data_IF_894130832306
#
_entry.id   IF_894130832306
#
_cell.length_a   1.000
_cell.length_b   1.000
_cell.length_c   1.000
_cell.angle_alpha   90.00
_cell.angle_beta   90.00
_cell.angle_gamma   90.00
#
_symmetry.space_group_name_H-M   'P 1'
#
loop_
_entity.id
_entity.type
_entity.pdbx_description
1 polymer ?
#
# COMPACT_ATOMS: atom_id res chain seq x y z
N UNK A 1 -23.11 8.28 4.74
CA UNK A 1 -21.20 8.67 4.24
C UNK A 1 -20.96 9.95 4.10
N UNK A 2 -20.94 10.38 5.20
CA UNK A 2 -20.40 12.01 4.82
C UNK A 2 -19.24 12.13 4.18
N UNK A 3 -19.39 13.43 3.06
CA UNK A 3 -18.81 13.89 2.15
C UNK A 3 -17.00 14.87 2.83
N UNK A 4 -16.02 14.02 2.28
CA UNK A 4 -14.49 14.89 3.13
C UNK A 4 -14.50 15.91 2.37
N UNK A 5 -15.07 17.03 2.83
CA UNK A 5 -14.96 18.42 2.19
C UNK A 5 -13.24 18.95 2.59
N UNK A 6 -12.46 19.14 1.30
CA UNK A 6 -11.46 19.51 0.99
C UNK A 6 -11.72 21.03 0.97
N UNK A 7 -10.67 21.69 1.24
CA UNK A 7 -10.82 23.58 0.77
C UNK A 7 -10.19 23.45 -0.48
N UNK A 8 -10.54 24.53 -1.57
CA UNK A 8 -10.17 24.77 -2.56
C UNK A 8 -8.35 24.73 -2.95
N UNK A 9 -7.90 23.97 -3.65
CA UNK A 9 -6.36 23.79 -3.79
C UNK A 9 -6.25 22.71 -4.72
N UNK A 10 -4.70 22.35 -4.69
CA UNK A 10 -4.26 21.11 -5.80
C UNK A 10 -3.88 19.92 -4.48
N UNK A 11 -3.95 18.91 -4.50
CA UNK A 11 -3.94 17.78 -3.47
C UNK A 11 -3.23 17.15 -4.25
N UNK A 12 -2.36 15.96 -3.86
CA UNK A 12 -1.68 14.83 -4.07
C UNK A 12 -2.15 13.77 -3.42
N UNK A 13 -2.49 12.67 -4.01
CA UNK A 13 -2.35 11.77 -3.01
C UNK A 13 -1.59 10.79 -2.46
N UNK A 14 -1.22 11.59 -1.33
CA UNK A 14 -0.43 11.59 -0.55
C UNK A 14 -1.24 11.70 0.95
N UNK A 15 -1.26 10.67 2.02
CA UNK A 15 -1.91 10.89 2.70
C UNK A 15 -1.15 10.50 4.43
N UNK A 16 -1.13 11.58 5.22
CA UNK A 16 0.09 11.48 6.15
C UNK A 16 -0.15 10.67 6.98
N UNK A 17 0.96 9.83 7.23
CA UNK A 17 0.73 9.02 8.90
C UNK A 17 1.38 9.32 9.41
N UNK A 18 0.46 8.72 11.18
CA UNK A 18 1.16 9.29 12.56
C UNK A 18 1.49 7.85 12.84
N UNK A 19 2.66 7.50 13.36
CA UNK A 19 3.00 6.71 14.15
C UNK A 19 3.38 6.86 15.19
N UNK A 20 3.51 5.65 16.52
CA UNK A 20 3.74 5.86 17.99
C UNK A 20 5.26 6.48 17.60
N UNK A 21 4.95 7.82 18.85
CA UNK A 21 6.55 8.15 19.40
C UNK A 21 6.73 7.64 20.37
N UNK A 22 6.79 7.26 21.13
CA UNK A 22 7.37 6.01 22.01
C UNK A 22 8.12 4.88 21.78
N UNK A 23 9.31 4.52 22.22
CA UNK A 23 9.97 3.37 21.82
C UNK A 23 8.94 2.41 21.79
N UNK A 24 9.56 1.57 20.59
CA UNK A 24 8.25 -0.04 20.48
C UNK A 24 9.91 -1.01 20.75
N UNK A 25 9.21 -2.06 21.25
CA UNK A 25 9.81 -3.21 21.54
C UNK A 25 10.23 -4.33 20.29
N UNK A 26 11.39 -3.87 19.65
CA UNK A 26 11.89 -5.25 18.73
C UNK A 26 12.94 -6.02 18.69
N UNK A 27 13.35 -7.13 17.64
CA UNK A 27 14.71 -7.88 17.85
C UNK A 27 15.38 -6.94 16.97
N UNK A 28 16.73 -7.44 17.36
CA UNK A 28 18.19 -6.79 16.87
C UNK A 28 19.13 -7.83 16.96
N UNK A 29 19.66 -8.18 15.57
CA UNK A 29 20.84 -8.45 15.10
C UNK A 29 21.88 -7.55 14.27
N UNK A 30 22.83 -8.13 14.48
CA UNK A 30 23.94 -7.61 13.09
C UNK A 30 23.98 -8.35 12.04
N UNK A 31 23.88 -7.73 10.94
CA UNK A 31 23.34 -8.06 10.07
C UNK A 31 24.94 -8.77 9.24
N UNK A 32 26.00 -8.23 9.61
CA UNK A 32 27.32 -9.85 8.96
C UNK A 32 26.67 -10.93 9.48
N UNK A 33 26.17 -11.01 10.74
CA UNK A 33 25.72 -12.65 11.23
C UNK A 33 24.88 -13.50 10.31
N UNK A 34 24.11 -12.52 9.18
CA UNK A 34 23.06 -13.48 8.45
C UNK A 34 23.34 -13.00 6.80
N UNK A 35 24.60 -13.28 6.08
CA UNK A 35 24.68 -12.94 4.81
C UNK A 35 23.81 -13.39 3.89
N UNK A 36 22.99 -14.78 4.30
CA UNK A 36 21.84 -15.31 3.37
C UNK A 36 20.73 -14.91 4.29
N UNK A 37 19.41 -13.82 3.94
CA UNK A 37 18.46 -13.68 4.35
C UNK A 37 17.25 -14.74 3.90
N UNK A 38 17.76 -15.34 2.70
CA UNK A 38 16.72 -16.36 1.98
C UNK A 38 16.59 -17.48 3.31
N UNK A 39 18.02 -18.29 3.74
CA UNK A 39 18.20 -19.32 4.55
C UNK A 39 17.27 -18.84 6.34
N UNK A 40 17.33 -17.84 5.88
CA UNK A 40 17.02 -17.19 7.85
C UNK A 40 15.09 -17.20 7.56
N UNK A 41 14.37 -16.49 6.25
CA UNK A 41 13.15 -16.45 6.29
C UNK A 41 12.77 -18.42 5.61
N UNK A 42 13.74 -18.86 5.67
CA UNK A 42 12.72 -20.21 4.88
C UNK A 42 13.20 -21.11 6.50
N UNK A 43 13.64 -21.13 7.49
CA UNK A 43 13.81 -21.69 8.87
C UNK A 43 12.95 -21.11 9.54
N UNK A 44 12.52 -19.47 9.81
CA UNK A 44 11.43 -19.07 10.27
C UNK A 44 9.89 -19.96 10.00
N UNK A 45 9.84 -20.20 8.37
CA UNK A 45 8.72 -20.62 7.83
C UNK A 45 8.70 -21.89 8.63
N UNK A 46 9.74 -22.65 8.00
CA UNK A 46 9.58 -24.21 8.73
C UNK A 46 9.37 -24.50 9.93
N UNK A 47 10.19 -23.24 10.84
CA UNK A 47 9.65 -23.41 12.61
C UNK A 47 8.02 -23.18 12.40
N UNK A 48 7.57 -22.23 12.01
CA UNK A 48 6.07 -21.56 11.71
C UNK A 48 6.44 -20.51 12.88
N UNK A 49 7.52 -19.94 12.80
CA UNK A 49 7.32 -18.65 13.40
C UNK A 49 7.07 -17.88 13.15
N UNK A 50 6.19 -16.66 13.54
CA UNK A 50 5.45 -15.49 12.87
C UNK A 50 6.05 -14.49 13.39
N UNK A 51 7.02 -14.52 12.57
CA UNK A 51 8.14 -13.35 12.86
C UNK A 51 9.01 -12.81 11.37
N UNK A 52 8.67 -11.36 11.21
CA UNK A 52 9.39 -10.84 9.96
C UNK A 52 10.68 -10.41 10.20
N UNK A 53 11.87 -10.27 9.39
CA UNK A 53 13.00 -9.26 9.45
C UNK A 53 13.36 -8.83 8.16
N UNK A 54 13.66 -7.43 8.60
CA UNK A 54 13.94 -6.57 7.60
C UNK A 54 15.57 -6.07 8.20
N UNK A 55 16.29 -5.95 6.84
CA UNK A 55 17.67 -5.77 6.44
C UNK A 55 17.67 -4.12 6.99
N UNK A 56 18.33 -3.12 7.13
CA UNK A 56 18.71 -1.62 7.18
C UNK A 56 20.66 -1.46 8.11
N UNK A 57 21.32 -1.01 6.73
CA UNK A 57 22.09 -0.77 6.88
C UNK A 57 23.36 -2.15 7.70
N UNK A 58 23.85 -2.13 8.99
CA UNK A 58 24.48 -2.90 9.36
C UNK A 58 23.80 -3.67 10.28
N UNK A 59 22.06 -3.27 10.50
CA UNK A 59 21.32 -4.23 11.62
C UNK A 59 20.46 -5.17 10.70
N UNK A 60 19.70 -6.26 11.39
CA UNK A 60 18.76 -7.04 11.15
C UNK A 60 17.58 -6.61 12.07
N UNK A 61 16.49 -6.50 11.86
CA UNK A 61 15.26 -6.08 12.52
C UNK A 61 14.80 -7.09 12.28
N UNK A 62 13.79 -7.82 13.81
CA UNK A 62 13.07 -8.65 13.44
C UNK A 62 11.79 -8.75 14.37
N UNK A 63 10.68 -8.51 13.85
CA UNK A 63 9.23 -8.14 14.02
C UNK A 63 7.93 -8.74 13.94
N UNK A 64 6.92 -8.81 14.22
CA UNK A 64 5.67 -9.76 14.41
C UNK A 64 5.29 -10.39 15.92
N UNK A 65 3.88 -11.09 15.95
CA UNK A 65 3.63 -11.57 16.99
C UNK A 65 4.67 -12.42 17.83
N UNK A 66 5.59 -13.36 16.79
CA UNK A 66 6.59 -14.26 17.67
C UNK A 66 7.80 -13.83 17.46
N UNK A 67 8.12 -12.24 17.74
CA UNK A 67 9.25 -12.01 17.55
C UNK A 67 10.84 -12.64 18.57
N UNK A 68 10.32 -12.72 19.70
CA UNK A 68 10.69 -13.22 20.73
C UNK A 68 11.44 -14.47 20.35
N UNK A 69 10.71 -15.18 19.68
CA UNK A 69 11.84 -16.39 18.87
C UNK A 69 13.09 -16.21 17.85
N UNK A 70 13.41 -15.11 17.76
CA UNK A 70 13.97 -15.72 17.06
C UNK A 70 15.81 -14.79 17.90
N UNK A 71 15.31 -15.06 18.84
CA UNK A 71 16.31 -15.21 20.17
C UNK A 71 17.32 -16.40 19.57
N UNK A 72 16.50 -17.29 19.89
CA UNK A 72 17.26 -18.69 18.95
C UNK A 72 18.01 -18.72 17.80
N UNK A 73 18.15 -17.64 17.19
CA UNK A 73 18.64 -16.96 16.01
C UNK A 73 19.80 -16.07 16.40
N UNK A 74 20.21 -15.66 17.62
CA UNK A 74 20.92 -14.42 18.21
C UNK A 74 20.63 -13.18 17.94
N UNK A 75 19.42 -13.07 17.92
CA UNK A 75 18.67 -11.86 17.93
C UNK A 75 18.75 -11.37 19.36
N UNK A 76 18.30 -10.26 19.40
CA UNK A 76 18.71 -9.60 20.98
C UNK A 76 17.23 -8.39 21.02
N UNK A 77 17.01 -8.15 22.28
CA UNK A 77 15.62 -7.46 22.03
C UNK A 77 16.60 -5.93 22.09
N UNK A 78 15.56 -5.25 21.34
CA UNK A 78 15.93 -3.70 21.48
C UNK A 78 14.94 -3.16 21.64
N UNK A 79 15.29 -1.62 22.49
CA UNK A 79 14.18 -0.79 22.30
C UNK A 79 14.42 0.82 21.15
N UNK A 80 13.51 1.08 20.31
CA UNK A 80 13.95 2.26 19.43
C UNK A 80 12.75 3.16 19.03
N UNK A 81 12.50 4.15 18.83
CA UNK A 81 11.53 4.97 18.13
C UNK A 81 11.91 4.66 16.37
N UNK A 82 10.30 4.32 16.23
CA UNK A 82 10.28 4.13 14.74
C UNK A 82 10.85 5.87 13.84
N UNK A 83 10.77 6.86 14.37
CA UNK A 83 11.58 7.95 13.48
C UNK A 83 13.12 7.88 13.65
N UNK A 84 13.88 6.79 14.24
CA UNK A 84 15.12 6.76 14.66
C UNK A 84 15.42 6.12 13.17
N UNK A 85 14.82 5.23 12.67
CA UNK A 85 15.40 4.12 11.69
C UNK A 85 14.22 4.22 10.64
N UNK A 86 13.73 5.17 10.14
CA UNK A 86 13.13 5.58 8.73
C UNK A 86 12.49 4.61 8.12
N UNK A 87 13.36 3.95 7.18
CA UNK A 87 12.61 2.68 6.57
C UNK A 87 12.65 1.34 6.80
N UNK A 88 12.85 1.45 8.37
CA UNK A 88 12.41 0.21 8.94
C UNK A 88 10.71 0.80 9.51
N UNK A 89 10.35 2.10 9.92
CA UNK A 89 8.86 2.20 10.12
C UNK A 89 7.91 2.51 8.83
N UNK A 90 8.59 3.17 7.66
CA UNK A 90 7.69 2.66 6.56
C UNK A 90 7.73 1.11 6.28
N UNK A 91 8.43 0.72 6.50
CA UNK A 91 7.75 -1.23 6.56
C UNK A 91 7.17 -1.95 6.92
N UNK A 92 7.02 -1.37 8.66
CA UNK A 92 6.01 -1.63 9.50
C UNK A 92 4.48 -1.22 9.13
N UNK A 93 4.41 0.41 8.69
CA UNK A 93 3.43 0.96 8.03
C UNK A 93 3.19 -0.16 6.89
N UNK A 94 3.54 0.04 5.88
CA UNK A 94 3.23 -1.21 4.80
C UNK A 94 2.84 -2.31 5.13
N UNK A 95 3.83 -3.26 5.82
CA UNK A 95 3.03 -4.55 6.70
C UNK A 95 2.00 -4.67 7.46
N UNK A 96 1.88 -3.16 7.95
CA UNK A 96 0.50 -3.53 8.99
C UNK A 96 -1.07 -3.23 8.36
N UNK A 97 -0.73 -2.49 7.24
CA UNK A 97 -1.94 -2.46 6.11
C UNK A 97 -1.97 -3.40 5.56
N UNK A 98 -1.33 -4.12 5.31
CA UNK A 98 -0.81 -5.10 4.37
C UNK A 98 -1.62 -6.49 5.26
N UNK A 99 -1.54 -6.92 6.25
CA UNK A 99 -1.82 -7.80 7.19
C UNK A 99 -3.26 -7.74 7.07
N UNK A 100 -3.89 -6.44 7.54
CA UNK A 100 -5.18 -5.81 7.33
C UNK A 100 -5.98 -6.43 6.19
N UNK A 101 -5.28 -5.78 4.86
CA UNK A 101 -5.85 -6.75 3.84
C UNK A 101 -5.82 -8.12 3.97
N UNK A 102 -5.10 -8.73 3.95
CA UNK A 102 -4.68 -9.97 4.16
C UNK A 102 -6.21 -10.35 4.83
N UNK A 103 -6.17 -10.51 5.76
CA UNK A 103 -7.35 -10.50 6.96
C UNK A 103 -8.44 -10.62 6.42
N UNK A 104 -8.77 -9.05 5.34
CA UNK A 104 -10.09 -9.11 4.49
C UNK A 104 -10.33 -9.42 3.49
N UNK A 105 -9.27 -10.68 3.20
CA UNK A 105 -9.51 -11.22 2.04
C UNK A 105 -8.72 -10.85 0.81
N UNK A 106 -8.34 -9.96 0.56
CA UNK A 106 -7.22 -9.25 -0.38
C UNK A 106 -6.40 -9.86 -1.10
N UNK A 107 -6.22 -10.00 -2.21
CA UNK A 107 -4.80 -10.31 -2.80
C UNK A 107 -3.71 -9.49 -2.62
N UNK A 108 -2.69 -9.78 -2.27
CA UNK A 108 -1.52 -8.72 -2.13
C UNK A 108 -0.76 -9.31 -2.61
N UNK A 109 0.02 -7.90 -3.66
CA UNK A 109 1.38 -8.22 -4.50
C UNK A 109 2.10 -7.58 -4.41
N UNK A 110 3.79 -8.24 -4.36
CA UNK A 110 4.68 -7.06 -4.24
C UNK A 110 4.99 -6.51 -5.77
N UNK A 111 4.95 -5.26 -5.97
CA UNK A 111 6.11 -4.42 -7.32
C UNK A 111 6.73 -3.88 -7.03
N UNK A 112 7.95 -4.12 -7.25
CA UNK A 112 9.16 -2.82 -7.31
C UNK A 112 9.33 -1.76 -6.06
N UNK A 113 9.20 -1.96 -4.72
CA UNK A 113 9.12 -1.76 -3.96
C UNK A 113 7.43 -0.45 -3.64
N UNK A 114 6.76 -1.16 -4.51
CA UNK A 114 5.39 -1.06 -4.18
C UNK A 114 4.65 -2.03 -3.75
N UNK A 115 3.02 -1.92 -3.19
CA UNK A 115 2.13 -3.38 -3.56
C UNK A 115 0.82 -3.07 -3.89
N UNK A 116 0.50 -4.03 -4.64
CA UNK A 116 -0.92 -4.19 -5.81
C UNK A 116 -1.86 -4.84 -4.85
N UNK A 117 -3.10 -4.30 -4.40
CA UNK A 117 -3.83 -4.97 -2.79
C UNK A 117 -5.38 -5.07 -4.35
N UNK A 118 -5.99 -5.90 -4.24
CA UNK A 118 -7.19 -6.08 -5.08
C UNK A 118 -8.30 -7.03 -4.00
N UNK A 119 -9.60 -6.28 -3.84
CA UNK A 119 -10.55 -7.01 -3.46
C UNK A 119 -10.97 -8.57 -4.40
N UNK A 120 -11.79 -9.60 -4.08
CA UNK A 120 -12.02 -10.30 -4.70
C UNK A 120 -13.54 -9.93 -5.46
N UNK A 121 -14.18 -8.50 -5.36
CA UNK A 121 -14.71 -8.13 -6.53
C UNK A 121 -14.05 -7.63 -7.27
N UNK A 122 -15.01 -8.06 -8.70
CA UNK A 122 -14.86 -7.24 -9.72
C UNK A 122 -16.51 -7.31 -10.84
N UNK A 123 -15.33 -6.36 -11.15
CA UNK A 123 -16.86 -6.19 -12.59
C UNK A 123 -16.47 -6.78 -13.66
N UNK A 124 -17.70 -7.43 -14.50
CA UNK A 124 -17.52 -8.69 -15.96
C UNK A 124 -18.00 -7.95 -16.95
N UNK A 125 -17.38 -7.94 -18.31
CA UNK A 125 -17.32 -7.31 -19.41
C UNK A 125 -16.99 -8.69 -20.35
N UNK A 126 -17.65 -8.57 -22.01
CA UNK A 126 -17.63 -9.29 -22.42
C UNK A 126 -18.06 -10.76 -22.15
N UNK A 127 -19.42 -10.78 -21.81
CA UNK A 127 -20.47 -11.91 -21.61
C UNK A 127 -19.56 -12.74 -20.23
N UNK A 128 -18.71 -12.03 -19.05
CA UNK A 128 -18.29 -12.96 -18.07
C UNK A 128 -16.69 -13.21 -18.25
N UNK A 129 -16.68 -13.49 -19.85
CA UNK A 129 -14.73 -13.57 -20.24
C UNK A 129 -14.21 -12.67 -19.78
N UNK A 130 -14.28 -11.37 -18.92
CA UNK A 130 -12.99 -10.87 -18.71
C UNK A 130 -13.05 -9.86 -17.39
N UNK A 131 -12.21 -10.21 -16.42
CA UNK A 131 -12.89 -9.27 -15.11
C UNK A 131 -11.78 -8.39 -14.92
N UNK A 132 -12.88 -7.61 -14.54
CA UNK A 132 -11.84 -6.15 -14.23
C UNK A 132 -11.81 -5.60 -12.26
N UNK A 133 -10.64 -6.22 -12.08
CA UNK A 133 -10.55 -5.88 -10.84
C UNK A 133 -10.15 -4.34 -10.58
N UNK A 134 -10.99 -3.76 -9.40
CA UNK A 134 -10.37 -2.46 -8.71
C UNK A 134 -9.50 -2.53 -7.98
N UNK A 135 -8.19 -2.27 -8.07
CA UNK A 135 -7.48 -2.05 -6.71
C UNK A 135 -6.91 -1.08 -5.92
N UNK A 136 -5.66 -1.38 -5.62
CA UNK A 136 -4.79 0.11 -5.44
C UNK A 136 -3.44 -0.48 -5.32
N UNK A 137 -2.58 0.53 -6.01
CA UNK A 137 -1.36 1.16 -5.81
C UNK A 137 -0.80 1.51 -4.57
N UNK A 138 -0.22 1.02 -3.84
CA UNK A 138 0.65 1.42 -2.15
C UNK A 138 1.86 1.93 -2.18
N UNK A 139 2.09 2.62 -1.71
CA UNK A 139 3.59 3.41 -1.49
C UNK A 139 3.75 4.17 -0.69
N UNK A 140 4.53 3.47 0.73
CA UNK A 140 4.85 4.38 1.89
C UNK A 140 6.26 4.96 1.41
N UNK A 141 6.03 6.32 1.59
CA UNK A 141 7.50 7.14 2.13
C UNK A 141 7.73 7.53 3.20
N UNK A 142 8.66 8.92 3.40
CA UNK A 142 8.91 9.86 3.99
C UNK A 142 9.81 10.96 3.86
N UNK A 143 9.35 11.84 4.58
CA UNK A 143 10.24 13.15 4.37
C UNK A 143 10.68 14.06 5.13
N UNK A 144 11.38 15.45 5.58
CA UNK A 144 11.69 16.11 6.51
C UNK A 144 10.76 17.21 6.45
N UNK A 145 10.04 17.58 7.34
CA UNK A 145 8.75 18.58 7.18
C UNK A 145 9.54 19.95 7.48
N UNK A 146 9.24 21.42 6.93
CA UNK A 146 9.27 22.27 7.14
C UNK A 146 10.24 22.72 8.73
N UNK A 147 9.39 21.36 10.02
CA UNK A 147 9.33 21.65 11.23
C UNK A 147 10.89 20.81 11.60
N UNK A 148 12.19 20.17 10.96
CA UNK A 148 12.81 19.25 10.55
C UNK A 148 12.50 18.10 11.06
N UNK A 149 10.95 17.94 11.47
CA UNK A 149 10.56 16.47 12.62
C UNK A 149 10.22 15.65 10.86
N UNK A 150 10.62 14.28 11.16
CA UNK A 150 10.54 13.24 10.08
C UNK A 150 8.84 13.41 9.87
N UNK A 151 8.32 12.81 9.11
CA UNK A 151 6.97 12.75 8.75
C UNK A 151 7.11 11.57 7.43
N UNK A 152 5.86 11.00 7.77
CA UNK A 152 5.33 9.94 6.73
C UNK A 152 4.38 9.64 6.17
N UNK A 153 4.07 9.25 4.74
CA UNK A 153 3.12 9.44 3.75
C UNK A 153 2.53 7.70 3.37
N UNK A 154 1.47 7.60 2.89
CA UNK A 154 0.88 6.61 2.05
C UNK A 154 0.93 7.46 0.63
N UNK A 155 0.86 7.27 -0.32
CA UNK A 155 0.70 7.14 -1.59
C UNK A 155 -0.13 6.04 -1.98
N UNK A 156 -1.46 6.12 -2.28
CA UNK A 156 -2.27 5.46 -2.58
C UNK A 156 -3.38 5.95 -3.71
N UNK A 157 -2.84 5.30 -4.83
CA UNK A 157 -3.33 5.43 -6.43
C UNK A 157 -4.14 4.04 -6.57
N UNK A 158 -4.90 4.28 -7.95
CA UNK A 158 -6.24 3.06 -8.41
C UNK A 158 -5.26 2.23 -9.32
N UNK A 159 -4.96 0.74 -9.14
CA UNK A 159 -4.49 0.10 -9.75
C UNK A 159 -5.80 -1.22 -10.57
N UNK A 160 -5.46 -1.76 -11.57
CA UNK A 160 -6.50 -2.68 -12.38
C UNK A 160 -6.05 -3.71 -13.00
N UNK A 161 -6.42 -4.76 -12.17
CA UNK A 161 -6.13 -6.05 -12.78
C UNK A 161 -7.17 -6.87 -13.38
N UNK A 162 -6.90 -7.43 -14.69
CA UNK A 162 -7.93 -7.39 -15.77
C UNK A 162 -7.15 -9.06 -15.85
N UNK A 163 -8.10 -9.95 -15.65
CA UNK A 163 -8.22 -11.63 -15.58
C UNK A 163 -9.36 -11.84 -17.01
N UNK A 164 -9.00 -13.30 -17.11
CA UNK A 164 -9.75 -14.34 -17.86
C UNK A 164 -10.93 -14.83 -16.68
N UNK A 165 -11.98 -15.74 -17.46
CA UNK A 165 -12.60 -16.43 -16.74
C UNK A 165 -12.26 -17.42 -15.81
N UNK A 166 -11.00 -17.57 -15.97
CA UNK A 166 -10.38 -18.86 -15.50
C UNK A 166 -8.82 -18.02 -14.21
N UNK A 167 -9.31 -16.71 -14.10
CA UNK A 167 -8.25 -15.76 -13.35
C UNK A 167 -6.73 -15.64 -13.80
N UNK A 168 -7.26 -16.08 -14.70
CA UNK A 168 -5.39 -15.67 -15.40
C UNK A 168 -5.35 -14.25 -15.81
N UNK A 169 -4.24 -13.70 -15.58
CA UNK A 169 -3.71 -12.40 -15.90
C UNK A 169 -4.13 -12.50 -17.74
N UNK A 170 -4.63 -11.20 -18.21
CA UNK A 170 -5.47 -10.79 -19.34
C UNK A 170 -4.64 -9.34 -19.52
N UNK A 171 -3.86 -9.40 -21.15
CA UNK A 171 -3.25 -7.55 -21.44
C UNK A 171 -4.66 -7.39 -22.40
N UNK A 172 -4.47 -6.14 -22.13
CA UNK A 172 -5.15 -5.41 -23.15
C UNK A 172 -5.08 -5.59 -24.75
N UNK A 173 -3.81 -6.10 -24.85
CA UNK A 173 -3.73 -6.49 -26.41
C UNK A 173 -4.61 -8.10 -27.04
N UNK A 174 -4.02 -8.96 -25.95
CA UNK A 174 -4.80 -10.56 -26.06
C UNK A 174 -6.53 -9.92 -26.07
N UNK A 175 -7.29 -9.15 -24.87
CA UNK A 175 -8.47 -9.08 -24.96
C UNK A 175 -8.91 -8.46 -26.34
N UNK A 176 -7.85 -6.91 -27.09
CA UNK A 176 -8.76 -6.90 -28.18
C UNK A 176 -8.60 -7.71 -29.27
N UNK A 177 -7.44 -8.61 -29.02
CA UNK A 177 -7.13 -9.70 -30.43
C UNK A 177 -8.42 -10.26 -30.67
N UNK A 178 -8.90 -11.37 -29.16
CA UNK A 178 -9.94 -11.69 -29.03
C UNK A 178 -11.62 -11.10 -28.46
N UNK A 179 -11.74 -10.35 -28.40
CA UNK A 179 -12.83 -9.63 -28.27
C UNK A 179 -13.68 -8.85 -28.73
N UNK A 180 -12.55 -8.20 -29.47
CA UNK A 180 -12.77 -6.67 -30.36
C UNK A 180 -12.42 -5.44 -29.63
N UNK A 181 -12.40 -4.49 -30.10
CA UNK A 181 -11.95 -3.07 -29.63
C UNK A 181 -13.96 -2.54 -28.44
N UNK A 182 -14.93 -3.01 -28.52
CA UNK A 182 -15.88 -2.75 -27.74
C UNK A 182 -15.76 -2.95 -26.68
N UNK A 183 -14.91 -4.79 -26.62
CA UNK A 183 -14.78 -4.83 -24.96
C UNK A 183 -13.73 -3.92 -24.53
N UNK A 184 -13.05 -3.90 -25.24
CA UNK A 184 -11.70 -2.53 -24.38
C UNK A 184 -12.60 -1.26 -23.78
N UNK A 185 -13.00 -0.70 -24.75
CA UNK A 185 -14.14 0.45 -24.46
C UNK A 185 -15.48 0.16 -23.45
N UNK A 186 -15.66 -1.21 -22.98
CA UNK A 186 -16.58 -1.23 -21.75
C UNK A 186 -15.37 -1.50 -20.56
N UNK A 187 -14.12 -2.34 -20.85
CA UNK A 187 -13.02 -1.89 -19.43
C UNK A 187 -13.00 -0.47 -19.66
N UNK A 188 -12.72 0.43 -20.47
CA UNK A 188 -12.43 1.51 -20.14
C UNK A 188 -13.67 2.76 -19.15
N UNK A 189 -14.77 1.95 -19.94
CA UNK A 189 -15.98 2.43 -19.07
C UNK A 189 -15.78 1.90 -17.48
N UNK A 190 -16.02 0.64 -17.33
CA UNK A 190 -15.57 -0.22 -15.72
C UNK A 190 -14.75 1.12 -14.77
N UNK A 191 -13.66 1.48 -16.01
CA UNK A 191 -12.19 1.98 -14.82
C UNK A 191 -12.68 3.28 -14.98
N UNK A 192 -13.85 4.25 -15.47
CA UNK A 192 -13.96 5.65 -15.72
C UNK A 192 -13.37 6.56 -16.69
N UNK A 193 -12.56 5.59 -17.48
CA UNK A 193 -11.94 6.28 -18.80
C UNK A 193 -12.70 6.91 -19.56
N UNK A 194 -13.93 6.21 -19.58
CA UNK A 194 -15.24 6.79 -20.67
C UNK A 194 -16.14 6.84 -19.77
N UNK A 195 -17.16 7.88 -20.56
CA UNK A 195 -18.42 8.19 -20.44
C UNK A 195 -19.32 7.09 -20.63
N UNK A 196 -20.23 6.78 -19.70
CA UNK A 196 -21.45 5.49 -19.86
C UNK A 196 -21.68 5.28 -20.89
N UNK A 197 -21.84 4.43 -21.62
CA UNK A 197 -22.64 4.24 -22.95
C UNK A 197 -22.06 4.97 -23.93
N UNK A 198 -20.65 5.77 -23.91
CA UNK A 198 -20.22 6.26 -25.10
C UNK A 198 -18.70 5.62 -24.66
N UNK A 199 -18.13 6.48 -26.02
CA UNK A 199 -16.62 6.14 -26.80
C UNK A 199 -15.85 7.27 -26.27
N UNK A 200 -16.69 8.58 -25.19
CA UNK A 200 -16.08 10.35 -25.24
C UNK A 200 -15.23 9.44 -23.97
N UNK A 201 -13.97 10.26 -23.68
CA UNK A 201 -13.29 10.22 -23.01
C UNK A 201 -14.00 10.93 -21.38
N UNK A 202 -13.47 10.85 -20.61
CA UNK A 202 -14.07 11.14 -19.17
C UNK A 202 -12.96 12.16 -18.82
N UNK A 203 -13.41 13.55 -18.89
CA UNK A 203 -12.20 14.72 -18.21
C UNK A 203 -12.25 14.66 -17.06
N UNK A 204 -13.08 14.12 -16.32
CA UNK A 204 -13.30 14.17 -14.83
C UNK A 204 -12.81 13.01 -13.78
N UNK A 205 -12.34 11.78 -14.58
CA UNK A 205 -11.72 10.89 -13.93
C UNK A 205 -11.05 10.90 -12.88
N UNK A 206 -9.73 11.44 -12.98
CA UNK A 206 -9.11 11.65 -11.76
C UNK A 206 -9.89 12.37 -10.42
N UNK A 207 -10.81 13.48 -10.92
CA UNK A 207 -11.46 13.68 -9.46
C UNK A 207 -12.47 12.85 -8.53
N UNK A 208 -13.20 11.88 -10.11
CA UNK A 208 -13.85 11.13 -9.73
C UNK A 208 -12.97 9.81 -8.92
N UNK A 209 -12.23 9.54 -9.26
CA UNK A 209 -11.45 7.91 -8.79
C UNK A 209 -10.76 8.86 -6.97
N UNK A 210 -10.42 10.25 -6.85
CA UNK A 210 -10.08 10.93 -5.90
C UNK A 210 -10.84 10.80 -5.18
N UNK A 211 -12.38 11.58 -5.31
CA UNK A 211 -13.72 11.65 -4.46
C UNK A 211 -14.05 10.01 -3.97
N UNK A 212 -14.24 9.00 -5.06
CA UNK A 212 -15.24 8.39 -4.87
C UNK A 212 -14.51 6.61 -4.44
N UNK A 213 -13.20 6.55 -4.86
CA UNK A 213 -12.40 5.46 -4.44
C UNK A 213 -11.30 5.84 -3.87
N UNK A 214 -10.02 6.65 -3.36
CA UNK A 214 -9.01 6.88 -2.74
C UNK A 214 -9.50 7.67 -1.35
N UNK A 215 -10.34 8.67 -1.62
CA UNK A 215 -10.88 9.30 0.28
C UNK A 215 -11.74 8.16 0.76
N UNK A 216 -12.60 7.49 0.54
CA UNK A 216 -13.35 6.40 0.91
C UNK A 216 -12.39 5.11 1.63
N UNK A 217 -11.51 4.83 0.66
CA UNK A 217 -10.25 3.78 1.26
C UNK A 217 -9.32 4.59 2.24
N UNK A 218 -9.03 5.56 2.01
CA UNK A 218 -8.63 6.01 3.45
C UNK A 218 -8.98 6.47 4.70
N UNK A 219 -10.30 6.97 5.07
CA UNK A 219 -10.73 6.72 5.94
C UNK A 219 -11.23 5.07 6.55
N UNK A 220 -11.42 4.32 5.74
CA UNK A 220 -11.93 2.83 6.02
C UNK A 220 -11.22 2.58 6.52
N UNK A 221 -9.53 2.52 6.10
CA UNK A 221 -8.22 2.22 6.35
C UNK A 221 -7.48 3.42 7.69
N UNK A 222 -8.32 3.99 8.32
CA UNK A 222 -7.34 5.22 8.70
C UNK A 222 -7.20 4.89 9.92
N UNK A 223 -7.06 4.02 11.05
CA UNK A 223 -6.31 3.12 11.87
C UNK A 223 -6.12 1.62 11.30
N UNK A 224 -4.88 1.53 11.94
CA UNK A 224 -4.53 0.10 11.65
C UNK A 224 -3.18 -0.35 12.65
N UNK A 225 -2.99 -1.71 13.15
CA UNK A 225 -2.38 -2.38 13.72
C UNK A 225 -0.69 -2.22 13.13
N UNK A 226 0.24 -1.81 13.52
CA UNK A 226 1.60 -2.13 13.01
C UNK A 226 2.05 -3.40 13.41
N UNK A 227 2.72 -4.32 13.14
CA UNK A 227 3.40 -5.65 13.39
C UNK A 227 4.12 -5.89 14.50
N UNK A 228 4.57 -4.62 15.44
CA UNK A 228 5.45 -4.47 16.79
C UNK A 228 3.80 -4.48 17.98
N UNK A 229 2.58 -4.31 17.10
CA UNK A 229 1.49 -4.47 18.59
C UNK A 229 1.21 -3.20 18.74
N UNK A 230 1.95 -2.10 17.87
CA UNK A 230 1.28 -0.59 18.26
C UNK A 230 0.17 -0.26 17.14
N UNK A 231 -0.56 1.24 17.47
CA UNK A 231 -1.07 1.62 16.50
C UNK A 231 -0.67 2.42 15.50
N UNK A 232 -1.16 2.36 14.29
CA UNK A 232 -1.01 3.37 13.00
C UNK A 232 -2.18 4.22 12.58
N UNK A 233 -1.93 5.76 12.52
CA UNK A 233 -2.97 6.30 11.94
C UNK A 233 -3.10 7.28 10.93
N UNK A 234 -3.94 6.91 9.82
CA UNK A 234 -3.57 7.13 8.27
C UNK A 234 -4.90 8.68 8.00
N UNK A 235 -4.59 9.56 8.05
CA UNK A 235 -5.05 10.91 8.14
C UNK A 235 -5.94 11.16 6.53
N UNK A 236 -7.21 11.37 6.84
CA UNK A 236 -7.99 11.66 5.56
C UNK A 236 -7.62 12.71 4.58
N UNK A 237 -6.89 13.63 5.44
CA UNK A 237 -6.09 15.45 4.83
C UNK A 237 -5.31 14.55 3.95
N UNK A 238 -5.38 14.23 2.57
CA UNK A 238 -4.37 14.72 1.63
C UNK A 238 -3.64 15.77 1.52
N UNK A 239 -1.69 15.83 1.23
CA UNK A 239 -1.13 16.85 1.51
C UNK A 239 -1.44 17.38 0.02
N UNK A 240 -1.70 19.10 0.48
CA UNK A 240 -2.11 20.34 0.04
C UNK A 240 -0.80 21.21 -1.07
N UNK A 241 -0.40 20.89 -2.20
CA UNK A 241 0.10 21.80 -2.30
C UNK A 241 -0.03 23.40 -2.74
N UNK A 242 0.66 24.11 -1.74
CA UNK A 242 0.80 25.23 -1.37
C UNK A 242 2.10 26.01 -2.78
N UNK A 243 1.85 26.48 -4.05
CA UNK A 243 2.28 27.59 -4.61
C UNK A 243 2.70 28.54 -4.02
N UNK A 244 3.80 28.75 -3.65
CA UNK A 244 4.57 30.20 -2.74
C UNK A 244 4.91 30.79 -4.10
N UNK A 245 4.41 31.98 -4.34
CA UNK A 245 4.47 32.84 -5.68
C UNK A 245 5.96 33.70 -5.32
N UNK A 246 6.84 33.95 -6.28
CA UNK A 246 8.22 34.87 -5.87
C UNK A 246 7.20 36.34 -5.75
N UNK A 247 7.88 36.58 -4.63
CA UNK A 247 8.31 37.69 -4.24
C UNK A 247 9.39 38.55 -4.89
N UNK A 248 8.96 39.39 -6.33
CA UNK A 248 9.72 40.16 -7.07
C UNK A 248 9.34 41.33 -6.77
#
# INVERSE_FOLDING_TARGET
MERIHLDPGIYLNIFPVSIPEEPILLMRADRSLFQDLRSLRQDLEQKRIQAWVYPEDNCLYGYGPNASDLETFGFQQAQLRLSEVPKLASRLIIEGLLNQFRSEGFSVLPYKGRWRVHPNQCSEVADGQVRVYQGYDLRVFYWRSSSSKLAFGLIVDIDWALRDHEDRPFSLQEIRKQYGSKTIIAIGQVQGEYLPDSSKINTEVARQRFQEHILPFVRKYSSFDLPCGKEANLSPEPVRVVLEGDER
#
